data_IF_832852977959
#
_entry.id   IF_832852977959
#
_cell.length_a   1.000
_cell.length_b   1.000
_cell.length_c   1.000
_cell.angle_alpha   90.00
_cell.angle_beta   90.00
_cell.angle_gamma   90.00
#
_symmetry.space_group_name_H-M   'P 1'
#
loop_
_entity.id
_entity.type
_entity.pdbx_description
1 polymer ?
#
# COMPACT_ATOMS: atom_id res chain seq x y z
N UNK A 1 25.56 -19.90 -75.68
CA UNK A 1 24.80 -19.67 -76.44
C UNK A 1 23.08 -19.60 -75.51
N UNK A 2 22.00 -18.49 -75.63
CA UNK A 2 21.00 -17.71 -75.08
C UNK A 2 19.99 -19.01 -74.91
N UNK A 3 18.89 -18.15 -73.83
CA UNK A 3 18.29 -16.59 -73.86
C UNK A 3 18.02 -16.42 -72.53
N UNK A 4 18.19 -15.63 -71.69
CA UNK A 4 17.19 -14.30 -71.29
C UNK A 4 16.12 -14.53 -71.33
N UNK A 5 16.03 -14.06 -70.03
CA UNK A 5 14.74 -13.16 -69.27
C UNK A 5 13.47 -13.12 -69.68
N UNK A 6 12.86 -13.60 -68.40
CA UNK A 6 11.48 -12.73 -67.95
C UNK A 6 11.91 -12.60 -66.17
N UNK A 7 11.49 -11.43 -66.04
CA UNK A 7 11.31 -10.65 -64.97
C UNK A 7 9.66 -10.30 -64.78
N UNK A 8 8.76 -11.44 -63.79
CA UNK A 8 7.57 -11.10 -63.32
C UNK A 8 7.46 -11.61 -61.39
N UNK A 9 7.22 -10.25 -60.59
CA UNK A 9 6.59 -10.51 -59.45
C UNK A 9 5.40 -11.29 -58.97
N UNK A 10 5.77 -11.76 -58.21
CA UNK A 10 4.27 -11.95 -56.58
C UNK A 10 5.36 -12.46 -55.43
N UNK A 11 4.80 -11.60 -53.91
CA UNK A 11 4.21 -11.10 -53.61
C UNK A 11 4.22 -12.06 -52.41
N UNK A 12 4.65 -11.50 -51.08
CA UNK A 12 4.67 -11.92 -49.69
C UNK A 12 4.86 -13.01 -49.91
N UNK A 13 6.15 -13.87 -48.28
CA UNK A 13 5.60 -14.19 -47.23
C UNK A 13 7.14 -13.54 -46.21
N UNK A 14 6.65 -12.29 -45.74
CA UNK A 14 7.71 -12.14 -44.33
C UNK A 14 6.99 -12.64 -43.29
N UNK A 15 7.67 -13.64 -42.88
CA UNK A 15 7.44 -13.97 -41.31
C UNK A 15 8.13 -13.28 -39.95
N UNK A 16 7.44 -12.41 -39.92
CA UNK A 16 8.01 -11.98 -39.06
C UNK A 16 7.45 -12.35 -38.38
N UNK A 17 8.16 -13.43 -37.44
CA UNK A 17 7.83 -14.26 -35.94
C UNK A 17 8.07 -12.80 -34.66
N UNK A 18 7.13 -11.58 -34.69
CA UNK A 18 6.28 -11.38 -33.98
C UNK A 18 6.42 -12.14 -32.62
N UNK A 19 7.40 -12.27 -31.77
CA UNK A 19 7.08 -12.63 -30.51
C UNK A 19 6.23 -11.65 -29.64
N UNK A 20 5.05 -12.00 -29.78
CA UNK A 20 3.81 -11.39 -28.95
C UNK A 20 4.73 -12.06 -27.44
N UNK A 21 4.73 -11.60 -26.50
CA UNK A 21 4.89 -12.42 -25.02
C UNK A 21 3.45 -12.49 -24.89
N UNK A 22 3.37 -14.16 -24.63
CA UNK A 22 2.45 -14.11 -23.67
C UNK A 22 2.06 -13.55 -22.33
N UNK A 23 1.30 -12.73 -22.30
CA UNK A 23 0.64 -12.11 -20.79
C UNK A 23 0.22 -13.22 -20.06
N UNK A 24 0.61 -13.33 -18.87
CA UNK A 24 -0.44 -14.63 -18.27
C UNK A 24 -1.33 -14.22 -17.72
N UNK A 25 -1.88 -14.06 -19.01
CA UNK A 25 -3.68 -14.42 -18.09
C UNK A 25 -4.51 -14.80 -17.58
N UNK A 26 -4.07 -16.10 -17.48
CA UNK A 26 -4.42 -16.65 -16.29
C UNK A 26 -4.39 -16.81 -14.89
N UNK A 27 -3.57 -15.87 -14.50
CA UNK A 27 -3.28 -16.31 -13.09
C UNK A 27 -3.90 -14.60 -12.41
N UNK A 28 -3.94 -13.74 -13.65
CA UNK A 28 -4.55 -12.10 -13.39
C UNK A 28 -6.50 -12.65 -12.02
N UNK A 29 -7.07 -13.59 -13.15
CA UNK A 29 -8.27 -13.96 -12.06
C UNK A 29 -8.39 -14.85 -10.63
N UNK A 30 -6.81 -14.83 -10.17
CA UNK A 30 -6.75 -15.53 -9.52
C UNK A 30 -6.98 -14.93 -7.95
N UNK A 31 -6.13 -13.46 -8.29
CA UNK A 31 -6.04 -12.30 -7.36
C UNK A 31 -6.94 -11.26 -7.99
N UNK A 32 -7.14 -11.42 -9.08
CA UNK A 32 -8.33 -9.75 -9.32
C UNK A 32 -9.02 -10.18 -10.11
N UNK A 33 -10.93 -9.89 -9.82
CA UNK A 33 -11.77 -9.90 -10.69
C UNK A 33 -12.83 -8.66 -10.88
N UNK A 34 -12.46 -8.53 -11.62
CA UNK A 34 -12.83 -6.52 -12.01
C UNK A 34 -14.14 -6.69 -12.66
N UNK A 35 -15.41 -7.01 -12.66
CA UNK A 35 -16.57 -7.80 -13.31
C UNK A 35 -17.05 -6.15 -13.58
N UNK A 36 -16.87 -5.02 -12.94
CA UNK A 36 -17.19 -3.90 -13.24
C UNK A 36 -16.68 -2.66 -14.40
N UNK A 37 -15.99 -2.84 -14.47
CA UNK A 37 -14.61 -2.60 -15.35
C UNK A 37 -13.87 -0.80 -14.53
N UNK A 38 -14.15 -1.22 -13.39
CA UNK A 38 -14.06 -0.11 -12.32
C UNK A 38 -12.20 -0.12 -12.62
N UNK A 39 -11.09 -1.16 -12.71
CA UNK A 39 -9.72 -0.85 -12.60
C UNK A 39 -9.01 -0.86 -13.78
N UNK A 40 -8.37 -0.26 -14.24
CA UNK A 40 -7.31 0.14 -15.28
C UNK A 40 -6.43 -1.18 -15.01
N UNK A 41 -6.19 -1.49 -16.22
CA UNK A 41 -5.19 -2.72 -16.96
C UNK A 41 -3.94 -2.77 -15.72
N UNK A 42 -3.38 -1.08 -15.81
CA UNK A 42 -2.36 -1.01 -14.69
C UNK A 42 -2.48 -1.13 -13.15
N UNK A 43 -4.01 -0.86 -12.87
CA UNK A 43 -3.96 -1.10 -11.23
C UNK A 43 -4.19 -2.62 -10.78
N UNK A 44 -5.21 -3.45 -11.84
CA UNK A 44 -5.29 -4.73 -12.41
C UNK A 44 -3.72 -5.40 -11.40
N UNK A 45 -2.56 -5.32 -12.96
CA UNK A 45 -1.37 -6.22 -13.10
C UNK A 45 -0.64 -5.73 -11.08
N UNK A 46 -1.03 -4.51 -10.81
CA UNK A 46 -0.36 -4.03 -9.69
C UNK A 46 -0.98 -4.77 -8.16
N UNK A 47 -2.27 -4.94 -8.26
CA UNK A 47 -3.02 -5.49 -7.27
C UNK A 47 -2.57 -7.18 -7.38
N UNK A 48 -2.82 -7.54 -8.63
CA UNK A 48 -2.37 -8.60 -8.91
C UNK A 48 -0.79 -9.24 -8.42
N UNK A 49 -0.28 -8.60 -8.66
CA UNK A 49 1.38 -8.60 -8.38
C UNK A 49 1.38 -8.65 -6.83
N UNK A 50 0.14 -8.05 -5.58
CA UNK A 50 0.97 -7.47 -4.43
C UNK A 50 -0.11 -9.06 -3.98
N UNK A 51 -1.03 -9.34 -4.44
CA UNK A 51 -1.56 -10.43 -4.14
C UNK A 51 -0.46 -12.10 -4.22
N UNK A 52 0.15 -11.73 -4.99
CA UNK A 52 1.24 -12.67 -5.82
C UNK A 52 1.89 -13.11 -4.72
N UNK A 53 2.59 -11.88 -4.17
CA UNK A 53 3.69 -11.69 -3.24
C UNK A 53 2.95 -11.87 -1.87
N UNK A 54 1.75 -11.57 -1.23
CA UNK A 54 1.47 -12.27 -0.10
C UNK A 54 0.88 -12.95 -0.12
N UNK A 55 0.74 -14.58 -0.97
CA UNK A 55 1.22 -16.33 -0.98
C UNK A 55 2.45 -16.24 -1.19
N UNK A 56 3.38 -15.92 -1.43
CA UNK A 56 4.64 -16.54 -1.72
C UNK A 56 5.33 -16.14 -0.50
N UNK A 57 5.36 -15.26 -0.01
CA UNK A 57 6.37 -14.46 1.06
C UNK A 57 5.13 -14.45 2.42
N UNK A 58 3.96 -14.07 2.70
CA UNK A 58 3.22 -14.45 4.20
C UNK A 58 2.53 -15.23 3.71
N UNK A 59 2.37 -16.35 2.79
CA UNK A 59 1.09 -17.44 3.05
C UNK A 59 -0.01 -17.09 3.36
N UNK A 60 -0.28 -15.56 2.88
CA UNK A 60 -1.64 -15.17 2.47
C UNK A 60 -2.37 -15.09 1.26
N UNK A 61 -3.42 -15.86 0.91
CA UNK A 61 -4.13 -15.99 -0.20
C UNK A 61 -5.41 -15.17 -0.45
N UNK A 62 -4.83 -13.76 -1.13
CA UNK A 62 -5.76 -12.74 -0.99
C UNK A 62 -6.22 -12.57 -2.37
N UNK A 63 -7.64 -12.14 -2.30
CA UNK A 63 -8.41 -11.95 -3.83
C UNK A 63 -9.14 -10.56 -3.69
N UNK A 64 -9.19 -10.21 -4.77
CA UNK A 64 -10.30 -8.47 -4.94
C UNK A 64 -11.39 -9.37 -6.14
N UNK A 65 -12.86 -9.07 -5.63
CA UNK A 65 -13.67 -8.60 -6.50
C UNK A 65 -14.66 -7.80 -6.72
N UNK A 66 -14.51 -7.17 -7.45
CA UNK A 66 -15.19 -5.94 -8.13
C UNK A 66 -16.67 -6.55 -9.02
N UNK A 67 -17.98 -6.33 -8.10
CA UNK A 67 -19.13 -6.81 -8.81
C UNK A 67 -19.62 -5.69 -9.54
N UNK A 68 -20.16 -6.88 -11.16
CA UNK A 68 -20.69 -5.74 -11.91
C UNK A 68 -21.92 -5.32 -11.26
N UNK A 69 -22.87 -6.28 -10.41
CA UNK A 69 -24.24 -6.01 -9.78
C UNK A 69 -24.33 -5.76 -8.45
N UNK A 70 -25.11 -5.48 -7.34
CA UNK A 70 -25.26 -5.36 -5.82
C UNK A 70 -25.82 -6.75 -5.86
N UNK A 71 -25.37 -7.52 -4.66
CA UNK A 71 -25.88 -8.70 -4.41
C UNK A 71 -27.25 -8.37 -3.32
N UNK A 72 -28.29 -8.88 -3.07
CA UNK A 72 -29.21 -8.64 -2.26
C UNK A 72 -28.63 -8.39 -1.04
N UNK A 73 -27.37 -9.66 -0.72
CA UNK A 73 -26.77 -9.61 0.95
C UNK A 73 -25.08 -9.82 0.40
N UNK A 74 -24.36 -8.83 0.81
CA UNK A 74 -23.17 -8.80 0.74
C UNK A 74 -22.59 -9.38 1.11
N UNK A 75 -22.73 -10.33 2.11
CA UNK A 75 -22.03 -11.05 3.23
C UNK A 75 -22.35 -12.32 2.82
N UNK A 76 -23.52 -12.66 2.79
CA UNK A 76 -23.92 -13.94 1.85
C UNK A 76 -22.82 -14.23 0.50
N UNK A 77 -23.18 -13.03 -0.55
CA UNK A 77 -22.35 -12.98 -1.44
C UNK A 77 -20.71 -13.39 -1.50
N UNK A 78 -20.24 -12.59 -0.25
CA UNK A 78 -18.50 -12.82 0.03
C UNK A 78 -18.32 -14.19 0.69
N UNK A 79 -19.10 -15.00 1.45
CA UNK A 79 -19.38 -16.37 1.94
C UNK A 79 -18.76 -17.04 0.00
N UNK A 80 -19.63 -17.02 -0.50
CA UNK A 80 -20.09 -18.43 -2.13
C UNK A 80 -18.68 -17.64 -2.73
N UNK A 81 -18.33 -16.42 -2.61
CA UNK A 81 -17.36 -15.95 -3.87
C UNK A 81 -16.09 -16.61 -3.20
N UNK A 82 -15.82 -16.76 -1.68
CA UNK A 82 -14.72 -17.21 -1.10
C UNK A 82 -14.43 -18.79 -0.99
N UNK A 83 -15.38 -18.70 -0.77
CA UNK A 83 -15.62 -20.87 -1.02
C UNK A 83 -15.37 -21.27 -2.28
N UNK A 84 -16.37 -21.10 -3.39
CA UNK A 84 -15.94 -21.12 -4.51
C UNK A 84 -14.72 -20.69 -5.23
N UNK A 85 -13.85 -19.65 -4.59
CA UNK A 85 -12.43 -19.46 -4.95
C UNK A 85 -11.40 -20.03 -4.34
N UNK A 86 -12.13 -21.05 -3.20
CA UNK A 86 -11.10 -21.93 -2.61
C UNK A 86 -10.42 -21.12 -1.89
N UNK A 87 -10.85 -20.16 -1.52
CA UNK A 87 -9.65 -18.59 -0.68
C UNK A 87 -8.59 -19.67 0.22
N UNK A 88 -7.53 -19.61 0.24
CA UNK A 88 -6.61 -20.02 1.48
C UNK A 88 -6.29 -21.88 1.13
N UNK A 89 -6.77 -22.52 0.37
CA UNK A 89 -6.17 -23.90 0.12
C UNK A 89 -5.20 -23.81 -0.55
N UNK A 90 -4.27 -23.04 -1.03
CA UNK A 90 -2.99 -22.54 -1.47
C UNK A 90 -2.59 -22.13 -0.41
N UNK A 91 -2.43 -22.51 1.18
CA UNK A 91 -1.52 -22.15 2.18
C UNK A 91 -1.68 -22.76 3.36
N UNK A 92 -0.91 -23.20 4.14
CA UNK A 92 -0.78 -23.95 5.08
C UNK A 92 -1.75 -24.09 5.89
N UNK A 93 -2.12 -23.08 6.46
CA UNK A 93 -3.60 -22.90 7.49
C UNK A 93 -4.68 -22.21 7.21
N UNK A 94 -4.73 -22.58 5.63
CA UNK A 94 -6.29 -21.58 4.91
C UNK A 94 -6.21 -20.62 5.24
N UNK A 95 -4.92 -19.86 5.46
CA UNK A 95 -5.24 -18.22 5.10
C UNK A 95 -5.80 -17.69 4.27
N UNK A 96 -6.69 -17.85 3.83
CA UNK A 96 -8.05 -16.47 2.72
C UNK A 96 -8.31 -15.22 3.37
N UNK A 97 -8.20 -14.21 2.28
CA UNK A 97 -8.86 -13.31 2.32
C UNK A 97 -9.40 -12.64 0.76
N UNK A 98 -11.10 -12.45 0.77
CA UNK A 98 -11.62 -11.76 -0.12
C UNK A 98 -12.00 -10.83 0.34
N UNK A 99 -11.64 -9.58 -0.57
CA UNK A 99 -12.10 -8.04 -0.77
C UNK A 99 -13.15 -7.99 -1.84
N UNK A 100 -13.92 -7.55 -1.43
CA UNK A 100 -15.35 -7.51 -2.04
C UNK A 100 -16.08 -6.37 -1.96
N UNK A 101 -16.24 -5.91 -3.37
CA UNK A 101 -16.36 -4.35 -3.86
C UNK A 101 -17.81 -4.87 -4.41
N UNK A 102 -18.38 -3.90 -4.05
CA UNK A 102 -20.04 -3.53 -4.17
C UNK A 102 -20.19 -2.29 -5.06
N UNK A 103 -20.29 -1.68 -5.80
CA UNK A 103 -20.23 -0.35 -5.99
C UNK A 103 -21.21 0.74 -5.91
N UNK A 104 -22.31 -0.12 -7.10
CA UNK A 104 -23.54 -0.29 -7.14
C UNK A 104 -24.54 -0.14 -5.71
N UNK A 105 -23.85 -0.77 -4.89
CA UNK A 105 -24.51 -0.97 -3.57
C UNK A 105 -24.09 -0.01 -2.75
N UNK A 106 -22.69 0.74 -2.66
CA UNK A 106 -22.17 1.31 -2.12
C UNK A 106 -21.53 0.54 -1.17
N UNK A 107 -21.42 -0.70 -1.49
CA UNK A 107 -20.67 -1.54 0.00
C UNK A 107 -18.90 -2.03 -0.47
N UNK A 108 -18.34 -2.29 1.09
CA UNK A 108 -17.33 -3.21 0.93
C UNK A 108 -17.33 -4.21 1.60
N UNK A 109 -16.28 -4.82 1.40
CA UNK A 109 -16.44 -6.14 2.49
C UNK A 109 -15.00 -6.69 2.34
N UNK A 110 -14.19 -7.01 3.42
CA UNK A 110 -13.38 -8.26 3.82
C UNK A 110 -14.08 -9.14 4.52
N UNK A 111 -13.87 -10.38 3.69
CA UNK A 111 -13.84 -11.56 4.14
C UNK A 111 -12.88 -12.59 4.25
N UNK A 112 -12.48 -13.18 6.50
CA UNK A 112 -11.49 -13.37 6.72
C UNK A 112 -11.68 -14.81 6.78
N UNK A 113 -10.85 -15.58 6.26
CA UNK A 113 -10.81 -17.08 6.03
C UNK A 113 -10.03 -17.77 7.84
N UNK A 114 -10.81 -18.40 8.53
CA UNK A 114 -9.97 -19.17 10.23
C UNK A 114 -8.88 -19.05 10.15
N UNK A 115 -8.02 -19.54 9.01
CA UNK A 115 -6.67 -18.98 9.94
C UNK A 115 -5.73 -17.87 9.62
N UNK A 116 -6.90 -17.24 9.64
CA UNK A 116 -6.44 -15.40 9.88
C UNK A 116 -7.05 -14.57 10.88
N UNK A 117 -8.17 -15.14 11.67
CA UNK A 117 -9.19 -14.59 12.39
C UNK A 117 -7.89 -13.93 13.48
N UNK A 118 -7.12 -14.52 14.31
CA UNK A 118 -6.48 -13.76 14.79
C UNK A 118 -5.07 -13.11 14.66
N UNK A 119 -4.80 -12.86 12.81
CA UNK A 119 -3.99 -12.28 12.64
C UNK A 119 -5.03 -10.27 12.11
N UNK A 120 -6.08 -11.11 11.81
CA UNK A 120 -7.39 -9.92 11.29
C UNK A 120 -8.27 -9.94 11.96
N UNK A 121 -8.98 -9.23 13.56
CA UNK A 121 -9.83 -9.79 14.13
C UNK A 121 -10.70 -8.89 13.57
N UNK A 122 -12.41 -8.58 13.71
CA UNK A 122 -13.14 -8.27 13.46
C UNK A 122 -12.96 -6.40 13.42
N UNK A 123 -12.49 -6.26 14.60
CA UNK A 123 -12.19 -5.12 14.87
C UNK A 123 -11.20 -4.56 13.89
N UNK A 124 -10.22 -4.72 13.69
CA UNK A 124 -9.35 -4.56 12.73
C UNK A 124 -9.84 -4.38 11.31
N UNK A 125 -10.62 -5.18 10.56
CA UNK A 125 -11.00 -5.45 9.64
C UNK A 125 -12.27 -4.42 9.09
N UNK A 126 -13.52 -4.07 10.22
CA UNK A 126 -13.99 -3.09 9.99
C UNK A 126 -13.31 -1.76 10.16
N UNK A 127 -11.97 -1.31 10.94
CA UNK A 127 -11.39 -0.15 11.03
C UNK A 127 -11.06 -0.40 9.43
N UNK A 128 -10.36 -1.21 8.56
CA UNK A 128 -10.32 -1.05 7.10
C UNK A 128 -11.58 -0.55 5.81
N UNK A 129 -12.40 -1.12 6.47
CA UNK A 129 -13.88 -1.25 5.62
C UNK A 129 -14.21 0.40 5.79
N UNK A 130 -13.86 1.35 7.24
CA UNK A 130 -14.55 2.50 7.62
C UNK A 130 -13.76 3.16 7.17
N UNK A 131 -12.47 3.00 7.87
CA UNK A 131 -11.27 4.13 7.45
C UNK A 131 -10.37 4.05 6.83
N UNK A 132 -9.84 2.75 6.29
CA UNK A 132 -8.97 2.92 4.97
C UNK A 132 -9.77 3.50 3.51
N UNK A 133 -10.75 2.90 3.59
CA UNK A 133 -11.66 2.29 2.01
C UNK A 133 -12.32 3.51 1.89
N UNK A 134 -12.99 3.93 2.66
CA UNK A 134 -14.24 5.03 1.88
C UNK A 134 -13.71 6.26 1.66
N UNK A 135 -12.26 7.04 2.13
CA UNK A 135 -11.66 8.11 1.13
C UNK A 135 -11.43 8.25 -0.11
N UNK A 136 -10.62 6.73 -0.84
CA UNK A 136 -10.44 6.83 -1.81
C UNK A 136 -11.69 6.53 -2.75
N UNK A 137 -12.73 5.77 -2.20
CA UNK A 137 -13.73 5.59 -3.01
C UNK A 137 -14.66 6.63 -3.17
N UNK A 138 -14.85 8.02 -2.14
CA UNK A 138 -15.33 8.48 -2.26
C UNK A 138 -14.80 9.63 -3.40
N UNK A 139 -13.51 9.37 -3.30
CA UNK A 139 -12.85 10.10 -4.64
C UNK A 139 -12.60 9.34 -6.01
N UNK A 140 -13.79 8.25 -5.93
CA UNK A 140 -13.67 7.73 -7.42
C UNK A 140 -12.04 6.74 -7.71
N UNK A 141 -10.86 6.73 -6.40
CA UNK A 141 -9.98 6.23 -6.71
C UNK A 141 -9.86 4.66 -6.36
N UNK A 142 -10.67 3.77 -6.80
CA UNK A 142 -10.94 2.64 -6.55
C UNK A 142 -9.62 1.52 -6.19
N UNK A 143 -8.70 1.71 -7.53
CA UNK A 143 -7.57 0.58 -7.43
C UNK A 143 -6.40 1.14 -6.35
N UNK A 144 -6.16 2.45 -6.43
CA UNK A 144 -5.39 3.17 -5.44
C UNK A 144 -6.67 2.41 -3.54
N UNK A 145 -7.36 2.65 -3.26
CA UNK A 145 -7.87 2.37 -2.35
C UNK A 145 -7.41 0.90 -1.88
N UNK A 146 -7.84 -0.26 -3.08
CA UNK A 146 -7.26 -1.66 -2.62
C UNK A 146 -6.15 -1.55 -2.45
N UNK A 147 -4.90 -1.24 -3.25
CA UNK A 147 -3.29 -1.20 -2.61
C UNK A 147 -3.35 -0.72 -1.63
N UNK A 148 -3.79 0.27 -0.77
CA UNK A 148 -3.73 1.00 0.68
C UNK A 148 -4.35 -0.42 1.50
N UNK A 149 -5.37 -0.91 1.14
CA UNK A 149 -5.54 -1.51 2.18
C UNK A 149 -4.91 -3.15 2.26
N UNK A 150 -4.17 -3.24 1.49
CA UNK A 150 -3.50 -4.37 1.41
C UNK A 150 -2.09 -4.00 1.88
N UNK A 151 -1.60 -3.12 2.32
CA UNK A 151 -0.57 -2.46 2.97
C UNK A 151 -0.48 -2.23 4.05
N UNK A 152 -2.40 -2.29 4.84
CA UNK A 152 -2.63 -2.40 6.12
C UNK A 152 -2.49 -4.11 6.51
N UNK A 153 -3.22 -4.92 5.56
CA UNK A 153 -3.39 -5.81 6.39
C UNK A 153 -1.75 -6.46 6.26
N UNK A 154 -1.00 -6.22 5.20
CA UNK A 154 0.48 -6.27 5.05
C UNK A 154 1.24 -5.76 6.32
N UNK A 155 1.28 -5.01 7.18
CA UNK A 155 1.71 -4.45 8.34
C UNK A 155 1.12 -5.09 9.37
N UNK A 156 0.10 -5.22 9.79
CA UNK A 156 -0.97 -6.16 11.03
C UNK A 156 -0.35 -7.68 10.60
N UNK A 157 0.11 -8.27 9.84
CA UNK A 157 0.29 -9.70 9.64
C UNK A 157 1.52 -9.85 9.90
N UNK A 158 2.59 -8.78 9.62
CA UNK A 158 3.99 -8.67 10.39
C UNK A 158 4.02 -7.84 11.92
N UNK A 159 3.42 -7.21 12.57
CA UNK A 159 3.15 -6.87 13.74
C UNK A 159 2.47 -7.97 14.50
N UNK A 160 1.76 -8.50 13.83
CA UNK A 160 1.53 -10.31 14.94
C UNK A 160 2.96 -11.33 14.92
N UNK A 161 3.18 -11.44 14.15
CA UNK A 161 4.29 -12.57 13.71
C UNK A 161 5.44 -12.07 14.69
N UNK A 162 5.69 -10.63 14.73
CA UNK A 162 6.62 -10.32 15.82
C UNK A 162 6.56 -10.58 17.71
N UNK A 163 5.24 -10.46 17.83
CA UNK A 163 4.69 -10.55 18.97
C UNK A 163 4.66 -11.95 19.41
N UNK A 164 4.44 -12.79 18.40
CA UNK A 164 3.81 -14.45 18.20
C UNK A 164 5.13 -15.42 18.44
N UNK A 165 6.14 -14.78 17.53
CA UNK A 165 7.71 -15.82 17.78
C UNK A 165 7.65 -16.51 19.59
N UNK A 166 6.42 -15.90 20.56
CA UNK A 166 6.81 -16.24 21.45
C UNK A 166 5.69 -17.12 22.11
N UNK A 167 5.83 -18.25 21.70
CA UNK A 167 4.55 -19.28 21.52
C UNK A 167 3.15 -19.32 20.90
N UNK A 168 2.96 -20.15 20.38
CA UNK A 168 1.69 -20.76 19.82
C UNK A 168 1.91 -22.20 18.83
N UNK A 169 1.94 -23.10 18.66
CA UNK A 169 0.76 -23.89 19.37
C UNK A 169 0.14 -24.82 18.46
N UNK A 170 -0.23 -26.25 18.07
CA UNK A 170 -0.55 -26.59 16.76
C UNK A 170 -2.18 -27.02 17.06
N UNK A 171 -2.98 -26.24 15.86
CA UNK A 171 -4.10 -25.80 15.42
C UNK A 171 -4.77 -27.28 15.08
N UNK A 172 -5.31 -27.80 15.36
CA UNK A 172 -6.34 -28.91 14.67
C UNK A 172 -6.92 -28.51 12.79
N UNK A 173 -6.76 -29.52 12.22
CA UNK A 173 -7.70 -29.54 11.19
C UNK A 173 -9.15 -29.48 11.09
N UNK A 174 -10.23 -28.60 11.33
CA UNK A 174 -11.45 -29.42 11.18
C UNK A 174 -11.82 -29.66 9.68
N UNK A 175 -13.21 -30.38 9.74
CA UNK A 175 -13.43 -30.64 8.19
C UNK A 175 -14.47 -29.77 8.23
N UNK A 176 -14.40 -28.46 8.14
CA UNK A 176 -15.80 -27.21 7.67
C UNK A 176 -15.91 -27.37 6.56
N UNK A 177 -16.88 -27.50 6.23
CA UNK A 177 -17.82 -27.19 5.02
C UNK A 177 -17.33 -25.67 4.26
N UNK A 178 -17.19 -25.12 4.93
CA UNK A 178 -16.59 -23.60 4.28
C UNK A 178 -15.36 -22.85 4.73
N UNK A 179 -14.73 -22.25 4.09
CA UNK A 179 -13.46 -21.78 4.58
C UNK A 179 -13.62 -20.31 4.87
N UNK A 180 -14.63 -19.94 5.59
CA UNK A 180 -14.59 -18.71 6.45
C UNK A 180 -15.98 -18.50 7.41
N UNK A 181 -16.10 -17.94 8.54
CA UNK A 181 -17.12 -17.68 9.05
C UNK A 181 -18.27 -16.69 9.03
N UNK A 182 -17.87 -15.41 8.01
CA UNK A 182 -18.59 -14.33 8.03
C UNK A 182 -18.46 -13.02 8.99
N UNK A 183 -16.78 -13.63 9.25
CA UNK A 183 -16.43 -12.25 10.30
C UNK A 183 -15.98 -10.52 9.10
N UNK A 184 -16.58 -10.08 9.07
CA UNK A 184 -16.76 -8.37 8.07
C UNK A 184 -18.16 -7.60 8.36
N UNK A 185 -17.48 -6.45 8.55
CA UNK A 185 -18.76 -5.57 8.98
C UNK A 185 -19.21 -4.82 7.98
N UNK A 186 -20.75 -5.06 7.55
CA UNK A 186 -21.06 -4.08 6.87
C UNK A 186 -20.60 -2.66 6.52
N UNK A 187 -20.40 -2.20 5.28
CA UNK A 187 -19.74 -0.55 5.60
C UNK A 187 -20.67 0.11 4.16
N UNK A 188 -21.89 0.97 4.63
CA UNK A 188 -21.71 1.60 3.00
C UNK A 188 -21.19 2.98 3.00
N UNK A 189 -20.33 3.42 1.15
CA UNK A 189 -19.48 4.14 1.05
C UNK A 189 -20.02 4.60 -0.27
N UNK A 190 -20.23 6.24 -0.41
CA UNK A 190 -20.09 7.06 -1.28
C UNK A 190 -19.32 6.67 -1.95
N UNK A 191 -19.44 6.62 -3.81
CA UNK A 191 -18.84 6.54 -4.85
C UNK A 191 -18.87 7.55 -5.55
N UNK A 192 -17.61 8.31 -6.17
CA UNK A 192 -17.94 9.14 -7.31
C UNK A 192 -18.28 10.56 -6.64
N UNK A 193 -17.94 10.94 -5.60
CA UNK A 193 -18.43 12.19 -4.76
C UNK A 193 -17.50 13.34 -5.22
N UNK A 194 -15.92 13.29 -6.34
CA UNK A 194 -15.95 14.11 -6.28
C UNK A 194 -14.29 14.10 -5.57
N UNK A 195 -13.33 15.03 -5.71
CA UNK A 195 -12.39 15.18 -5.14
C UNK A 195 -12.47 15.78 -3.55
N UNK A 196 -12.22 14.89 -2.45
CA UNK A 196 -12.05 15.19 -1.35
C UNK A 196 -11.71 16.90 -1.38
N UNK A 197 -12.20 17.95 -0.87
CA UNK A 197 -12.05 19.00 -0.53
C UNK A 197 -10.97 18.86 0.80
N UNK A 198 -9.77 19.44 0.75
CA UNK A 198 -9.37 19.50 2.63
C UNK A 198 -9.69 20.53 2.93
N UNK A 199 -10.47 20.74 3.66
CA UNK A 199 -10.48 21.84 4.37
C UNK A 199 -9.08 22.54 5.06
N UNK A 200 -9.10 23.85 5.37
CA UNK A 200 -7.61 24.57 6.33
C UNK A 200 -8.36 24.30 7.48
N UNK A 201 -7.43 23.68 8.25
CA UNK A 201 -6.97 23.58 9.44
C UNK A 201 -7.38 24.47 10.45
N UNK A 202 -8.01 24.73 11.53
CA UNK A 202 -8.66 25.87 12.41
C UNK A 202 -7.08 26.17 13.04
N UNK A 203 -6.56 24.96 13.26
CA UNK A 203 -5.13 25.00 13.89
C UNK A 203 -3.55 25.32 13.09
N UNK A 204 -4.26 25.60 11.81
CA UNK A 204 -2.88 25.90 10.96
C UNK A 204 -1.36 26.74 11.16
N UNK A 205 -2.26 27.65 12.12
CA UNK A 205 -1.41 28.42 12.69
C UNK A 205 -0.11 28.16 13.86
N UNK A 206 -1.09 26.94 14.29
CA UNK A 206 0.20 26.14 15.00
C UNK A 206 1.16 25.52 14.59
N UNK A 207 0.92 24.69 13.40
CA UNK A 207 2.20 24.03 12.62
C UNK A 207 2.99 24.79 11.30
N UNK A 208 3.61 25.53 12.08
CA UNK A 208 4.82 26.30 11.05
C UNK A 208 6.57 25.64 11.24
N UNK A 209 7.44 26.32 10.48
CA UNK A 209 8.35 25.24 10.32
C UNK A 209 9.12 25.62 11.69
N UNK A 210 10.02 24.23 12.20
CA UNK A 210 10.31 24.18 13.55
C UNK A 210 11.73 24.80 13.77
N UNK A 211 11.84 25.07 15.12
CA UNK A 211 13.95 25.52 14.88
C UNK A 211 14.26 24.37 15.36
N UNK A 212 14.16 23.14 15.19
CA UNK A 212 15.28 21.86 14.58
C UNK A 212 14.37 21.16 13.59
N UNK A 213 15.28 20.38 13.03
CA UNK A 213 14.50 19.12 12.31
C UNK A 213 13.51 18.04 13.16
N UNK A 214 14.14 17.75 14.51
CA UNK A 214 13.67 16.60 15.87
C UNK A 214 12.16 17.55 15.81
N UNK A 215 12.44 18.93 16.59
CA UNK A 215 11.18 19.28 16.56
C UNK A 215 9.92 19.17 15.61
N UNK A 216 10.68 19.13 14.17
CA UNK A 216 9.57 19.35 13.00
C UNK A 216 9.00 17.95 12.69
N UNK A 217 9.69 17.12 13.36
CA UNK A 217 8.91 15.50 13.29
C UNK A 217 7.96 15.41 14.16
N UNK A 218 8.31 15.89 15.53
CA UNK A 218 7.64 15.80 16.57
C UNK A 218 6.18 16.31 16.85
N UNK A 219 6.45 17.86 15.75
CA UNK A 219 5.23 18.08 15.57
C UNK A 219 4.55 18.28 14.91
N UNK A 220 5.07 17.07 13.49
CA UNK A 220 4.40 16.10 12.99
C UNK A 220 3.23 15.05 13.49
N UNK A 221 4.23 14.42 14.28
CA UNK A 221 3.50 13.71 15.09
C UNK A 221 2.05 14.06 15.79
N UNK A 222 2.04 15.45 16.46
CA UNK A 222 0.63 15.83 16.43
C UNK A 222 -0.30 16.17 15.26
N UNK A 223 0.34 16.45 14.31
CA UNK A 223 -0.46 16.47 12.90
C UNK A 223 -1.52 15.09 13.40
N UNK A 224 -0.58 14.21 13.10
CA UNK A 224 -1.16 12.77 12.54
C UNK A 224 -2.16 12.34 14.03
N UNK A 225 -1.91 13.04 15.25
CA UNK A 225 -2.82 12.50 16.38
C UNK A 225 -4.13 13.41 15.98
N UNK A 226 -4.07 14.77 15.64
CA UNK A 226 -5.16 15.51 15.86
C UNK A 226 -5.88 15.18 14.35
N UNK A 227 -5.46 14.15 13.35
CA UNK A 227 -5.88 13.98 12.22
C UNK A 227 -5.98 14.71 11.33
N UNK A 228 -5.23 15.81 11.28
CA UNK A 228 -5.35 17.17 10.63
C UNK A 228 -4.88 16.96 9.08
N UNK A 229 -5.36 17.11 8.07
CA UNK A 229 -5.65 16.78 6.79
C UNK A 229 -5.31 18.07 5.93
N UNK A 230 -5.18 19.23 6.67
CA UNK A 230 -4.92 20.27 5.80
C UNK A 230 -3.10 20.35 4.93
N UNK A 231 -3.02 20.55 3.82
CA UNK A 231 -2.36 20.39 3.34
C UNK A 231 -1.43 21.97 3.27
N UNK A 232 -1.80 23.18 3.58
CA UNK A 232 -1.17 24.06 3.45
C UNK A 232 -0.21 24.55 4.64
N UNK A 233 -0.10 23.74 5.59
CA UNK A 233 0.67 23.42 7.05
C UNK A 233 1.98 24.32 6.23
N UNK A 234 2.43 25.40 7.45
CA UNK A 234 3.37 25.57 7.14
C UNK A 234 4.68 25.12 8.06
N UNK A 235 4.06 23.90 8.41
CA UNK A 235 5.47 22.26 8.98
C UNK A 235 5.73 21.59 7.40
N UNK A 236 5.50 21.98 5.99
CA UNK A 236 5.61 21.17 5.18
C UNK A 236 6.25 22.00 3.82
N UNK A 237 7.38 21.33 3.62
CA UNK A 237 8.10 22.31 2.18
C UNK A 237 6.92 22.81 1.18
N UNK A 238 6.83 23.62 0.26
CA UNK A 238 6.29 23.95 -0.57
C UNK A 238 5.47 23.00 -1.66
N UNK A 239 6.57 22.17 -2.12
CA UNK A 239 6.41 21.13 -3.09
C UNK A 239 5.62 19.82 -2.33
N UNK A 240 5.66 19.50 -0.34
CA UNK A 240 5.51 18.40 0.08
C UNK A 240 3.41 19.28 0.05
N UNK A 241 3.25 20.74 0.13
CA UNK A 241 1.91 20.86 0.12
C UNK A 241 1.37 21.08 -0.68
N UNK A 242 2.14 20.72 -2.13
CA UNK A 242 1.28 20.44 -3.73
C UNK A 242 1.02 19.51 -3.59
N UNK A 243 2.29 18.62 -3.02
CA UNK A 243 2.08 16.94 -3.21
C UNK A 243 0.44 16.30 -2.22
N UNK A 244 0.29 17.02 -1.02
CA UNK A 244 -0.94 17.23 0.03
C UNK A 244 -1.91 16.98 -0.63
N UNK A 245 -1.60 18.33 -1.49
CA UNK A 245 -2.91 18.90 -1.94
C UNK A 245 -3.70 17.70 -2.86
N UNK A 246 -3.26 17.13 -3.57
CA UNK A 246 -3.66 15.78 -4.68
C UNK A 246 -3.83 14.29 -3.82
N UNK A 247 -3.24 14.55 -2.47
CA UNK A 247 -2.65 12.99 -1.90
C UNK A 247 -3.96 12.54 -0.61
N UNK A 248 -4.19 11.61 -0.94
CA UNK A 248 -5.44 10.99 0.27
C UNK A 248 -5.14 10.71 1.48
N UNK A 249 -5.32 11.18 2.44
CA UNK A 249 -4.89 10.64 3.78
C UNK A 249 -5.65 10.09 4.96
N UNK A 250 -6.00 8.80 4.68
CA UNK A 250 -7.10 7.92 5.82
C UNK A 250 -6.65 8.82 7.20
N UNK A 251 -7.62 8.31 8.31
CA UNK A 251 -7.75 8.55 9.46
C UNK A 251 -7.01 6.72 9.62
N UNK A 252 -6.91 5.78 8.83
CA UNK A 252 -6.42 4.73 8.99
C UNK A 252 -5.17 4.57 9.05
N UNK A 253 -4.27 5.06 8.20
CA UNK A 253 -3.13 5.94 7.88
C UNK A 253 -2.11 6.56 8.89
N UNK A 254 -2.69 7.66 9.19
CA UNK A 254 -2.60 8.68 10.09
C UNK A 254 -2.52 7.81 11.72
N UNK A 255 -3.43 6.86 11.99
CA UNK A 255 -3.41 6.34 13.61
C UNK A 255 -1.96 5.28 13.28
N UNK A 256 -1.90 4.68 12.71
CA UNK A 256 -0.71 4.07 11.68
C UNK A 256 0.48 4.63 11.95
N UNK A 257 0.82 5.64 11.69
CA UNK A 257 1.86 6.21 11.31
C UNK A 257 2.47 7.02 12.67
N UNK A 258 1.42 7.65 13.39
CA UNK A 258 1.57 7.87 14.51
C UNK A 258 1.89 6.97 15.81
N UNK A 259 1.45 5.95 15.34
CA UNK A 259 2.05 4.74 16.33
C UNK A 259 3.21 4.15 16.72
N UNK A 260 3.35 4.31 15.20
CA UNK A 260 4.88 3.83 14.83
C UNK A 260 6.08 5.04 15.17
N UNK A 261 5.77 6.35 14.43
CA UNK A 261 6.46 7.19 14.95
C UNK A 261 6.21 7.54 16.42
N UNK A 262 5.67 7.25 17.26
CA UNK A 262 5.68 7.39 18.80
C UNK A 262 6.58 6.46 19.26
N UNK A 263 6.69 5.14 18.61
CA UNK A 263 7.47 4.12 19.03
C UNK A 263 8.88 4.39 18.75
N UNK A 264 9.12 4.56 17.91
CA UNK A 264 10.61 5.04 17.02
C UNK A 264 11.05 6.13 17.54
N UNK A 265 10.76 7.10 17.79
CA UNK A 265 11.36 8.06 17.49
C UNK A 265 12.48 8.30 19.38
N UNK A 266 12.84 7.36 19.88
CA UNK A 266 13.64 7.63 20.37
C UNK A 266 14.91 6.72 20.29
N UNK A 267 14.85 6.16 19.19
CA UNK A 267 15.85 6.00 18.21
C UNK A 267 15.91 6.68 16.97
N UNK A 268 15.27 8.02 16.80
CA UNK A 268 16.23 8.96 15.80
C UNK A 268 16.99 9.38 16.17
N UNK A 269 18.02 9.26 14.45
CA UNK A 269 19.77 9.70 14.37
C UNK A 269 19.37 11.20 13.49
N UNK A 270 19.42 12.40 14.34
CA UNK A 270 19.53 13.77 13.37
C UNK A 270 20.76 13.70 12.22
N UNK A 271 20.99 13.58 11.07
CA UNK A 271 21.78 14.25 10.61
C UNK A 271 21.56 15.36 9.50
N UNK A 272 22.52 16.37 9.52
CA UNK A 272 22.49 17.64 9.38
C UNK A 272 23.28 18.44 8.57
N UNK A 273 23.13 19.02 7.26
CA UNK A 273 24.57 19.29 6.23
C UNK A 273 23.54 20.61 5.74
N UNK A 274 24.00 21.83 5.75
CA UNK A 274 23.63 23.43 5.14
C UNK A 274 22.37 23.03 5.65
N UNK A 275 20.97 23.46 4.65
CA UNK A 275 20.09 23.59 4.42
C UNK A 275 19.08 22.07 4.31
N UNK A 276 19.79 20.79 4.65
CA UNK A 276 19.51 19.79 4.55
C UNK A 276 19.44 19.11 5.92
N UNK A 277 18.07 18.07 6.40
CA UNK A 277 18.62 17.09 6.83
C UNK A 277 17.84 16.37 7.11
N UNK A 278 17.88 14.84 7.94
CA UNK A 278 17.67 13.53 7.37
C UNK A 278 17.31 13.11 9.19
N UNK A 279 16.42 12.33 9.22
CA UNK A 279 16.12 11.80 10.62
C UNK A 279 16.14 10.80 10.17
N UNK A 280 16.56 9.52 10.41
CA UNK A 280 16.92 8.14 10.27
C UNK A 280 16.91 7.06 11.46
N UNK A 281 16.45 5.95 11.27
CA UNK A 281 16.56 5.42 12.35
C UNK A 281 17.04 4.02 12.16
N UNK A 282 17.43 3.22 12.79
CA UNK A 282 18.11 1.89 13.19
C UNK A 282 17.87 0.88 11.64
N UNK A 283 18.42 0.93 11.15
CA UNK A 283 18.54 -0.21 9.65
C UNK A 283 18.10 -1.66 10.41
N UNK A 284 18.16 -2.18 11.52
CA UNK A 284 17.47 -3.24 11.70
C UNK A 284 16.01 -2.86 11.91
N UNK A 285 15.74 -2.12 12.01
CA UNK A 285 14.11 -1.99 11.39
C UNK A 285 13.99 -1.30 10.49
N UNK A 286 14.17 -1.84 9.38
CA UNK A 286 13.28 -1.68 7.88
C UNK A 286 12.02 -1.20 7.68
N UNK A 287 11.54 -1.39 8.97
CA UNK A 287 9.72 -0.50 8.74
C UNK A 287 9.95 1.14 9.11
N UNK A 288 10.77 1.33 9.93
CA UNK A 288 11.01 2.76 10.13
C UNK A 288 11.47 3.14 9.22
N UNK A 289 10.82 4.06 8.20
CA UNK A 289 11.59 4.92 6.84
C UNK A 289 12.28 6.28 7.86
N UNK A 290 13.11 7.00 6.85
CA UNK A 290 13.53 8.15 6.89
C UNK A 290 13.10 9.29 7.03
N UNK A 291 13.05 10.28 8.10
CA UNK A 291 12.39 11.55 7.25
C UNK A 291 13.39 12.30 6.69
N UNK A 292 12.99 13.79 5.34
CA UNK A 292 13.34 14.20 5.18
C UNK A 292 13.38 15.85 5.33
N UNK A 293 14.05 16.95 5.09
CA UNK A 293 13.71 18.12 5.95
C UNK A 293 14.36 19.37 5.23
N UNK A 294 13.93 20.28 5.09
CA UNK A 294 14.72 21.59 4.24
C UNK A 294 14.68 22.46 5.53
N UNK A 295 15.47 23.60 4.94
CA UNK A 295 15.53 24.30 5.94
C UNK A 295 14.93 25.65 5.11
N UNK A 296 14.14 26.39 5.71
CA UNK A 296 13.31 27.08 4.92
C UNK A 296 13.49 28.37 6.11
N UNK A 297 13.76 29.89 5.45
CA UNK A 297 13.39 31.24 6.38
C UNK A 297 12.99 31.34 7.57
N UNK A 298 11.95 30.46 8.21
CA UNK A 298 11.38 30.44 9.14
C UNK A 298 11.54 29.10 9.97
N UNK A 299 12.46 27.88 9.24
CA UNK A 299 13.01 27.06 10.72
C UNK A 299 12.47 26.02 9.33
N UNK A 300 13.14 24.58 10.02
CA UNK A 300 12.96 23.61 9.17
C UNK A 300 10.98 22.82 8.86
N UNK A 301 11.43 22.57 7.62
CA UNK A 301 10.53 21.73 6.84
C UNK A 301 10.24 20.29 6.54
N UNK A 302 9.03 19.54 6.52
CA UNK A 302 9.14 18.70 6.29
C UNK A 302 9.09 18.10 4.94
N UNK A 303 9.97 17.57 3.92
CA UNK A 303 9.95 17.42 2.91
C UNK A 303 9.42 16.03 2.25
N UNK A 304 8.38 15.43 2.28
CA UNK A 304 7.43 14.25 1.96
C UNK A 304 7.17 13.97 0.52
N UNK A 305 7.81 15.41 -0.09
CA UNK A 305 7.79 15.37 -1.48
C UNK A 305 8.75 15.02 -2.28
N UNK A 306 9.94 14.94 -1.67
CA UNK A 306 11.18 14.37 -1.40
C UNK A 306 11.17 12.98 -0.95
N UNK A 307 10.71 12.61 -0.17
CA UNK A 307 10.76 11.30 0.49
C UNK A 307 9.88 10.33 -0.27
N UNK A 308 9.08 11.03 -1.42
CA UNK A 308 7.94 9.91 -1.98
C UNK A 308 8.58 9.79 -3.43
N UNK A 309 9.89 10.78 -3.81
CA UNK A 309 10.90 10.99 -5.38
C UNK A 309 11.41 9.25 -4.77
N UNK A 310 11.76 9.11 -3.67
CA UNK A 310 13.27 8.97 -3.43
C UNK A 310 12.93 7.59 -2.74
N UNK A 311 12.07 7.27 -1.74
CA UNK A 311 11.48 6.34 -0.79
C UNK A 311 10.59 5.56 -1.33
N UNK A 312 11.22 3.89 -1.12
CA UNK A 312 9.43 3.53 -1.83
C UNK A 312 9.78 2.09 -0.56
N UNK A 313 8.68 1.25 -0.86
CA UNK A 313 7.99 0.39 -0.34
C UNK A 313 7.91 -1.01 -0.61
N UNK A 314 8.30 -2.25 0.10
CA UNK A 314 8.11 -3.59 -0.79
C UNK A 314 6.90 -4.25 -0.35
N UNK A 315 6.44 -5.19 -0.48
CA UNK A 315 5.32 -5.81 0.19
C UNK A 315 5.49 -6.47 1.39
N UNK A 316 6.58 -6.24 2.17
CA UNK A 316 7.00 -5.96 3.43
C UNK A 316 6.82 -4.78 4.00
N UNK A 317 6.24 -3.88 3.82
CA UNK A 317 6.67 -2.50 4.17
C UNK A 317 8.14 -2.26 4.47
N UNK A 318 8.96 -2.81 3.53
CA UNK A 318 10.30 -2.27 4.31
C UNK A 318 10.55 -1.41 3.08
N UNK A 319 11.16 -0.34 3.78
CA UNK A 319 12.13 0.57 2.39
C UNK A 319 12.96 0.41 1.83
N UNK A 320 12.81 0.93 0.91
CA UNK A 320 13.58 1.21 -0.35
C UNK A 320 14.64 2.41 -0.93
N UNK A 321 15.53 2.94 -1.19
CA UNK A 321 15.89 3.74 -2.36
C UNK A 321 15.45 3.67 -3.94
N UNK A 322 14.36 4.49 -4.54
CA UNK A 322 14.03 4.12 -5.58
C UNK A 322 15.19 4.94 -6.74
N UNK A 323 15.89 5.61 -6.23
CA UNK A 323 16.94 6.32 -6.97
C UNK A 323 17.88 6.86 -5.73
N UNK A 324 19.30 6.66 -6.55
CA UNK A 324 20.86 6.50 -5.71
C UNK A 324 21.38 7.76 -6.11
N UNK A 325 20.51 8.70 -6.56
CA UNK A 325 20.71 10.15 -7.16
C UNK A 325 19.44 10.92 -6.33
N UNK A 326 20.00 11.48 -5.21
CA UNK A 326 19.07 12.37 -4.51
C UNK A 326 19.86 13.27 -3.56
N UNK A 327 19.17 14.91 -2.89
CA UNK A 327 20.38 15.64 -2.55
C UNK A 327 20.28 14.80 -1.03
N UNK A 328 19.95 13.81 -0.73
CA UNK A 328 19.38 13.47 1.02
C UNK A 328 20.60 12.58 1.25
N UNK A 329 21.45 11.76 0.24
CA UNK A 329 22.77 10.91 0.19
C UNK A 329 23.93 10.51 1.11
N UNK A 330 24.11 12.60 1.93
CA UNK A 330 24.60 12.60 2.93
C UNK A 330 24.56 11.96 4.16
N UNK A 331 23.30 11.59 4.50
CA UNK A 331 22.63 10.83 5.83
C UNK A 331 23.20 9.29 6.02
N UNK A 332 23.84 8.38 4.58
CA UNK A 332 23.34 7.33 4.35
C UNK A 332 24.98 6.98 4.08
N UNK A 333 26.01 7.61 4.46
CA UNK A 333 27.52 7.40 3.75
C UNK A 333 28.00 6.14 4.39
N UNK A 334 27.71 5.79 5.57
CA UNK A 334 28.31 4.81 6.02
C UNK A 334 26.98 3.18 6.05
N UNK A 335 25.79 3.79 4.64
CA UNK A 335 25.59 2.34 4.58
C UNK A 335 25.51 2.06 2.82
N UNK A 336 25.71 0.50 2.03
CA UNK A 336 25.02 0.30 1.29
C UNK A 336 24.03 -0.12 0.49
N UNK A 337 23.45 0.65 -0.55
CA UNK A 337 22.17 -0.48 -1.39
C UNK A 337 22.82 -1.51 -2.09
N UNK A 338 21.81 -2.58 -1.79
CA UNK A 338 21.82 -3.70 -2.71
C UNK A 338 20.98 -3.57 -3.81
N UNK A 339 21.08 -4.38 -4.82
CA UNK A 339 20.27 -4.35 -6.23
C UNK A 339 19.14 -3.34 -6.48
N UNK A 340 18.46 -4.37 -5.41
CA UNK A 340 16.86 -3.45 -4.97
C UNK A 340 16.85 -2.50 -4.60
N UNK A 341 17.72 -1.76 -4.24
CA UNK A 341 17.84 -0.28 -3.57
C UNK A 341 17.61 -0.58 -1.88
N UNK A 342 17.56 -1.49 -1.39
CA UNK A 342 17.34 -1.67 0.00
C UNK A 342 18.62 -1.25 0.79
N UNK A 343 18.63 -0.74 1.62
CA UNK A 343 19.86 0.08 2.45
C UNK A 343 20.42 -1.03 3.65
N UNK A 344 21.51 -1.30 3.57
CA UNK A 344 22.13 -2.35 4.63
C UNK A 344 23.82 -1.67 5.46
N UNK A 345 24.02 -1.68 6.29
CA UNK A 345 25.03 -1.10 7.13
C UNK A 345 26.53 -1.90 6.55
N UNK A 346 27.56 -1.05 5.78
CA UNK A 346 28.42 -1.17 5.76
C UNK A 346 29.46 -1.96 6.77
N UNK A 347 29.49 -3.51 6.70
CA UNK A 347 30.59 -3.93 6.96
C UNK A 347 31.99 -3.23 7.98
N UNK A 348 32.49 -2.60 9.38
CA UNK A 348 33.61 -2.36 8.86
C UNK A 348 34.85 -3.24 9.08
#
# INVERSE_FOLDING_TARGET
>A
MRQRTRMLVIFLMACVLVCTGCSHHGDDLDFVDDRAGLLTSGEKDRIARLGEKLLEELDIHIKTVVLKESPVDISEKAVDIFDRSELGKKTRESRGVLFLIDHMGRHVRLEIGYGLEGVFPDGFVGYIERRQMVPFFASGKVGNGIEAAYELLVEKAYGVTTVEHKESGNGEKTDAIHYSGGAGAETTIEIGGGALEKERSALAAEFNAQPSPLSALEKYGEVLRLRIKDPDLELYTPESRLFFAGWIVTDAQQDNESRKLESDLAAAEVITVEDRAVIRFPLSDRGSNPYFLVRGADGWMLDFAGMNRVIGFNHKNQWFFRTQGHPYLFAFDDVYCDKNGFPHEKRR
#
